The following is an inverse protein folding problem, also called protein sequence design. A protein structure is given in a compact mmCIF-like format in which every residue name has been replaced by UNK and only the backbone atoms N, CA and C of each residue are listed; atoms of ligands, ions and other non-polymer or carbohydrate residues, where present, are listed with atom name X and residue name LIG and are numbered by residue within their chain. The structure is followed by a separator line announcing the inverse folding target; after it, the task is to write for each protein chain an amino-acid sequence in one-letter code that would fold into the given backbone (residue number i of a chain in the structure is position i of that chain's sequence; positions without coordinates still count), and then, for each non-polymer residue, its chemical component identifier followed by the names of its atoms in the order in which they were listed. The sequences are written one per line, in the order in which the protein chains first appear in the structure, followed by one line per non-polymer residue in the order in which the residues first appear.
data_IF_171490373074
#
_entry.id   IF_171490373074
#
_cell.length_a   1.000
_cell.length_b   1.000
_cell.length_c   1.000
_cell.angle_alpha   90.00
_cell.angle_beta   90.00
_cell.angle_gamma   90.00
#
_symmetry.space_group_name_H-M   'P 1'
#
loop_
_entity.id
_entity.type
_entity.pdbx_description
1 polymer ?
#
# COMPACT_ATOMS: atom_id res chain seq x y z
N UNK A 1 -4.66 -5.07 -43.88
CA UNK A 1 -4.58 -3.98 -44.58
C UNK A 1 -3.75 -3.83 -45.32
N UNK A 2 -2.31 -3.88 -45.52
CA UNK A 2 -0.93 -4.16 -46.39
C UNK A 2 -1.07 -5.14 -47.10
N UNK A 3 -1.10 -6.34 -46.72
CA UNK A 3 -1.16 -7.42 -47.24
C UNK A 3 -2.79 -7.28 -48.45
N UNK A 4 -4.00 -7.06 -47.79
CA UNK A 4 -5.02 -6.70 -48.64
C UNK A 4 -5.17 -5.93 -49.67
N UNK A 5 -4.98 -4.52 -49.28
CA UNK A 5 -4.03 -3.64 -49.84
C UNK A 5 -3.41 -4.11 -51.61
N UNK A 6 -2.62 -4.36 -51.40
CA UNK A 6 -1.26 -5.33 -52.25
C UNK A 6 -2.71 -6.23 -52.99
N UNK A 7 -3.05 -7.43 -52.36
CA UNK A 7 -4.05 -8.14 -52.77
C UNK A 7 -5.36 -7.77 -53.79
N UNK A 8 -6.02 -6.48 -53.51
CA UNK A 8 -6.60 -5.43 -53.93
C UNK A 8 -5.88 -5.19 -55.49
N UNK A 9 -4.78 -4.93 -55.29
CA UNK A 9 -4.09 -4.53 -56.70
C UNK A 9 -3.63 -5.58 -57.75
N UNK A 10 -3.51 -6.66 -57.29
CA UNK A 10 -3.83 -8.11 -58.01
C UNK A 10 -2.76 -9.03 -57.54
N UNK A 11 -2.08 -8.82 -56.60
CA UNK A 11 -1.33 -9.92 -56.14
C UNK A 11 -1.37 -11.48 -55.61
N UNK A 12 -1.22 -12.12 -55.81
CA UNK A 12 -1.40 -13.74 -55.00
C UNK A 12 -1.18 -13.80 -53.53
N UNK A 13 -2.02 -14.04 -52.53
CA UNK A 13 -1.75 -13.64 -51.82
C UNK A 13 -0.70 -14.01 -50.51
N UNK A 14 0.04 -14.92 -51.24
CA UNK A 14 1.50 -15.21 -50.57
C UNK A 14 2.26 -14.41 -51.15
N UNK A 15 2.27 -13.77 -52.37
CA UNK A 15 3.21 -13.00 -52.99
C UNK A 15 3.03 -11.29 -52.78
N UNK A 16 1.73 -10.98 -51.92
CA UNK A 16 1.73 -10.07 -51.20
C UNK A 16 1.92 -10.18 -49.58
N UNK A 17 1.95 -11.03 -48.91
CA UNK A 17 2.48 -11.43 -47.65
C UNK A 17 3.70 -10.89 -47.47
N UNK A 18 4.37 -11.32 -48.40
CA UNK A 18 6.00 -11.39 -48.39
C UNK A 18 6.51 -9.98 -48.87
N UNK A 19 5.82 -9.33 -50.01
CA UNK A 19 5.70 -7.36 -50.37
C UNK A 19 5.29 -6.99 -48.81
N UNK A 20 4.14 -7.23 -48.59
CA UNK A 20 3.98 -6.48 -47.31
C UNK A 20 5.13 -6.51 -46.39
N UNK A 21 5.77 -7.59 -45.88
CA UNK A 21 6.65 -7.77 -44.93
C UNK A 21 8.15 -7.01 -45.58
N UNK A 22 8.26 -6.69 -46.65
CA UNK A 22 9.57 -6.06 -47.38
C UNK A 22 8.92 -4.46 -47.21
N UNK A 23 8.11 -4.05 -47.24
CA UNK A 23 7.52 -2.64 -46.83
C UNK A 23 7.56 -2.31 -45.97
N UNK A 24 6.83 -2.85 -44.54
CA UNK A 24 6.82 -2.46 -43.13
C UNK A 24 7.34 -3.11 -42.72
N UNK A 25 8.27 -4.06 -42.52
CA UNK A 25 9.03 -5.25 -41.68
C UNK A 25 9.90 -3.89 -40.78
N UNK A 26 10.74 -3.50 -41.57
CA UNK A 26 11.65 -2.60 -40.98
C UNK A 26 10.95 -1.33 -39.50
N UNK A 27 10.31 -0.88 -40.59
CA UNK A 27 9.14 -0.20 -39.81
C UNK A 27 8.91 -0.85 -37.81
N UNK A 28 7.99 -1.73 -38.52
CA UNK A 28 7.59 -2.50 -37.15
C UNK A 28 8.70 -2.99 -36.38
N UNK A 29 9.72 -3.21 -36.47
CA UNK A 29 10.83 -3.46 -35.82
C UNK A 29 11.14 -2.17 -35.30
N UNK A 30 11.40 -1.01 -36.14
CA UNK A 30 11.72 0.25 -35.21
C UNK A 30 10.75 0.49 -34.12
N UNK A 31 9.24 0.74 -34.81
CA UNK A 31 8.40 0.88 -33.75
C UNK A 31 8.22 0.07 -32.57
N UNK A 32 8.74 -0.98 -32.33
CA UNK A 32 9.12 -2.16 -31.46
C UNK A 32 10.30 -1.69 -30.36
N UNK A 33 11.77 -1.18 -31.12
CA UNK A 33 12.25 -0.96 -30.48
C UNK A 33 12.15 0.41 -29.72
N UNK A 34 11.65 1.55 -30.40
CA UNK A 34 11.48 2.71 -29.77
C UNK A 34 10.45 2.45 -28.08
N UNK A 35 9.41 1.26 -28.45
CA UNK A 35 8.96 1.32 -27.60
C UNK A 35 9.38 0.68 -26.34
N UNK A 36 10.27 -0.39 -26.42
CA UNK A 36 11.37 -0.70 -25.67
C UNK A 36 11.91 0.15 -24.67
N UNK A 37 12.85 1.23 -25.89
CA UNK A 37 13.81 1.92 -25.19
C UNK A 37 12.79 3.14 -24.31
N UNK A 38 11.38 3.15 -24.55
CA UNK A 38 10.82 3.89 -23.66
C UNK A 38 10.74 3.50 -21.87
N UNK A 39 10.03 1.74 -21.98
CA UNK A 39 9.58 1.58 -20.80
C UNK A 39 11.26 0.75 -19.92
N UNK A 40 12.24 0.28 -20.82
CA UNK A 40 13.31 -0.49 -20.20
C UNK A 40 14.19 0.34 -19.25
N UNK A 41 14.23 1.41 -19.45
CA UNK A 41 14.79 2.63 -18.24
C UNK A 41 14.23 2.54 -17.08
N UNK A 42 12.90 2.54 -17.07
CA UNK A 42 12.04 2.80 -16.11
C UNK A 42 12.50 1.12 -15.09
N UNK A 43 12.86 0.38 -15.59
CA UNK A 43 13.18 -1.14 -14.93
C UNK A 43 14.56 -0.78 -14.17
N UNK A 44 15.32 0.13 -14.36
CA UNK A 44 16.07 0.50 -13.40
C UNK A 44 16.24 1.39 -12.65
N UNK A 45 15.04 2.12 -12.14
CA UNK A 45 14.81 2.74 -11.49
C UNK A 45 14.71 2.07 -9.62
N UNK A 46 15.36 2.66 -8.75
CA UNK A 46 16.01 2.24 -7.61
C UNK A 46 14.69 2.56 -6.13
N UNK A 47 14.61 1.79 -5.49
CA UNK A 47 13.75 2.20 -4.19
C UNK A 47 12.15 1.19 -4.65
N UNK A 48 10.99 1.39 -3.98
CA UNK A 48 9.80 0.64 -3.78
C UNK A 48 9.35 1.22 -4.89
N UNK A 49 9.35 2.34 -5.63
CA UNK A 49 8.92 2.96 -6.60
C UNK A 49 9.31 1.84 -8.05
N UNK A 50 10.69 1.87 -8.26
CA UNK A 50 11.26 0.81 -9.05
C UNK A 50 10.87 -0.49 -8.90
N UNK A 51 10.43 -1.07 -7.99
CA UNK A 51 10.31 -2.56 -8.13
C UNK A 51 8.34 -2.63 -8.52
N UNK A 52 7.89 -1.68 -8.48
CA UNK A 52 6.55 -1.88 -9.50
C UNK A 52 6.53 -1.13 -10.57
N UNK A 53 7.31 0.00 -10.85
CA UNK A 53 7.36 -0.22 -12.49
C UNK A 53 8.09 -1.46 -13.09
N UNK A 54 9.38 -1.74 -12.56
CA UNK A 54 9.56 -3.05 -13.64
C UNK A 54 9.60 -4.33 -13.73
N UNK A 55 8.04 -4.54 -13.12
CA UNK A 55 6.51 -5.20 -13.54
C UNK A 55 6.01 -5.00 -14.84
N UNK A 56 5.66 -3.51 -14.82
CA UNK A 56 5.27 -3.01 -16.23
C UNK A 56 6.11 -3.00 -17.04
N UNK A 57 6.97 -2.45 -16.94
CA UNK A 57 8.45 -2.38 -17.72
C UNK A 57 8.65 -3.75 -18.83
N UNK A 58 9.25 -4.54 -17.55
CA UNK A 58 9.51 -5.82 -18.04
C UNK A 58 8.06 -6.40 -18.76
N UNK A 59 6.93 -6.42 -18.32
CA UNK A 59 5.85 -7.09 -19.01
C UNK A 59 5.59 -6.62 -20.51
N UNK A 60 5.56 -5.15 -20.54
CA UNK A 60 5.61 -4.49 -22.07
C UNK A 60 6.41 -4.51 -22.45
N UNK A 61 7.91 -4.39 -22.55
CA UNK A 61 8.93 -5.14 -23.12
C UNK A 61 9.18 -6.63 -23.84
N UNK A 62 8.51 -7.64 -23.05
CA UNK A 62 8.78 -8.83 -23.44
C UNK A 62 7.49 -9.13 -24.07
N UNK A 63 6.47 -9.00 -23.69
CA UNK A 63 5.12 -8.89 -24.62
C UNK A 63 5.06 -8.55 -26.10
N UNK A 64 5.64 -6.51 -25.92
CA UNK A 64 5.78 -6.24 -27.05
C UNK A 64 6.78 -6.71 -28.22
N UNK A 65 8.59 -7.44 -27.63
CA UNK A 65 9.18 -8.31 -28.51
C UNK A 65 8.66 -9.60 -28.75
N UNK A 66 7.63 -10.72 -28.24
CA UNK A 66 6.98 -11.47 -28.37
C UNK A 66 5.71 -11.03 -29.66
N UNK A 67 5.14 -10.14 -29.55
CA UNK A 67 3.60 -9.45 -30.36
C UNK A 67 4.73 -9.13 -31.77
N UNK A 68 5.61 -8.85 -31.57
CA UNK A 68 6.62 -8.35 -32.92
C UNK A 68 7.50 -9.50 -33.66
N UNK A 69 7.58 -10.77 -33.06
CA UNK A 69 8.37 -11.81 -33.31
C UNK A 69 7.09 -13.00 -33.87
N UNK A 70 5.57 -12.64 -33.42
CA UNK A 70 4.42 -12.95 -33.74
C UNK A 70 4.21 -12.39 -35.09
N UNK A 71 4.13 -11.04 -35.43
CA UNK A 71 3.95 -9.95 -36.52
C UNK A 71 4.88 -10.03 -37.62
N UNK A 72 5.89 -10.67 -37.39
CA UNK A 72 6.98 -10.73 -38.19
C UNK A 72 7.04 -12.54 -39.08
N UNK A 73 6.45 -12.95 -38.32
CA UNK A 73 6.87 -15.09 -38.46
C UNK A 73 4.92 -15.39 -38.83
N UNK A 74 4.26 -15.40 -37.92
CA UNK A 74 3.08 -16.16 -37.48
C UNK A 74 1.88 -15.33 -38.38
N UNK A 75 1.98 -14.12 -38.40
CA UNK A 75 0.51 -13.11 -39.20
C UNK A 75 1.20 -13.18 -40.20
N UNK A 76 2.13 -12.86 -41.29
CA UNK A 76 2.12 -12.87 -42.66
C UNK A 76 2.01 -14.11 -43.21
N UNK A 77 2.71 -15.51 -42.41
CA UNK A 77 2.32 -16.55 -42.80
C UNK A 77 0.83 -17.18 -42.65
N UNK A 78 -0.15 -16.45 -42.02
CA UNK A 78 -1.37 -16.49 -41.77
C UNK A 78 -2.56 -15.94 -42.32
N UNK A 79 -1.66 -14.45 -43.26
CA UNK A 79 -2.29 -13.93 -44.42
C UNK A 79 -1.93 -14.70 -45.49
N UNK A 80 -1.09 -15.45 -45.82
CA UNK A 80 -0.49 -16.26 -47.43
C UNK A 80 -1.05 -17.49 -47.04
N UNK A 81 -2.25 -18.07 -45.83
CA UNK A 81 -3.19 -19.36 -46.01
C UNK A 81 -4.11 -19.30 -45.80
N UNK A 82 -4.54 -17.83 -45.30
CA UNK A 82 -6.06 -17.93 -45.09
C UNK A 82 -6.81 -16.75 -45.95
N UNK A 83 -6.02 -15.92 -46.21
CA UNK A 83 -6.54 -14.64 -47.42
C UNK A 83 -6.31 -15.32 -48.45
N UNK A 84 -8.44 -15.18 -49.24
CA UNK A 84 -8.92 -15.69 -50.08
C UNK A 84 -8.07 -14.65 -51.49
N UNK A 85 -8.01 -14.97 -52.24
CA UNK A 85 -8.08 -13.88 -53.24
C UNK A 85 -9.26 -13.04 -53.92
N UNK A 86 -8.83 -11.64 -54.56
CA UNK A 86 -10.08 -11.25 -54.67
C UNK A 86 -10.82 -11.66 -56.15
N UNK A 87 -9.81 -12.49 -56.83
CA UNK A 87 -10.69 -13.18 -57.44
C UNK A 87 -11.57 -14.60 -57.32
N UNK A 88 -11.50 -14.66 -56.43
CA UNK A 88 -12.08 -16.52 -55.96
C UNK A 88 -13.57 -15.85 -56.04
N UNK A 89 -14.43 -17.09 -56.37
CA UNK A 89 -15.32 -17.37 -56.63
C UNK A 89 -16.29 -17.08 -55.75
N UNK A 90 -17.11 -15.95 -55.31
CA UNK A 90 -17.76 -16.51 -53.75
C UNK A 90 -18.87 -17.78 -53.10
N UNK A 91 -18.45 -18.10 -52.27
CA UNK A 91 -18.79 -19.27 -51.69
C UNK A 91 -20.10 -18.96 -51.06
N UNK A 92 -21.04 -20.08 -51.00
CA UNK A 92 -22.43 -20.31 -50.82
C UNK A 92 -22.47 -19.16 -49.15
N UNK A 93 -21.74 -19.27 -48.27
CA UNK A 93 -21.56 -18.30 -47.57
C UNK A 93 -21.03 -16.84 -47.63
N UNK A 94 -20.28 -16.27 -48.72
CA UNK A 94 -19.73 -15.29 -48.96
C UNK A 94 -20.90 -14.51 -49.48
N UNK A 95 -21.87 -15.22 -50.75
CA UNK A 95 -23.18 -15.13 -51.23
C UNK A 95 -24.17 -14.91 -50.43
N UNK A 96 -24.25 -15.54 -49.52
CA UNK A 96 -25.77 -15.55 -48.60
C UNK A 96 -25.24 -14.03 -47.37
N UNK A 97 -24.03 -13.58 -47.13
CA UNK A 97 -23.43 -12.25 -46.22
C UNK A 97 -23.45 -11.35 -47.17
N UNK A 98 -23.34 -10.99 -48.55
CA UNK A 98 -23.40 -9.97 -49.31
C UNK A 98 -25.01 -9.76 -49.39
N UNK A 99 -25.59 -10.72 -49.45
CA UNK A 99 -27.35 -10.60 -49.69
C UNK A 99 -27.48 -9.67 -48.62
N UNK A 100 -27.27 -10.28 -47.22
CA UNK A 100 -28.37 -10.21 -45.81
C UNK A 100 -27.08 -8.96 -45.29
N UNK A 101 -25.75 -8.62 -45.50
CA UNK A 101 -24.94 -7.19 -44.72
C UNK A 101 -24.24 -6.40 -45.65
N UNK A 102 -24.52 -7.16 -47.80
CA UNK A 102 -23.45 -6.04 -48.32
C UNK A 102 -24.04 -4.39 -48.34
N UNK A 103 -25.09 -4.56 -48.01
CA UNK A 103 -25.51 -2.95 -48.37
C UNK A 103 -25.23 -2.27 -47.28
N UNK A 104 -24.69 -2.62 -46.37
CA UNK A 104 -24.30 -2.02 -44.96
C UNK A 104 -22.98 -2.33 -44.85
N UNK A 105 -21.91 -3.11 -45.55
CA UNK A 105 -20.53 -3.26 -45.66
C UNK A 105 -20.14 -2.03 -46.89
N UNK A 106 -21.56 -1.88 -47.98
CA UNK A 106 -20.95 -0.45 -48.93
C UNK A 106 -21.20 0.71 -48.53
N UNK A 107 -21.93 0.93 -47.51
CA UNK A 107 -22.29 2.28 -46.87
C UNK A 107 -21.08 1.96 -45.88
N UNK A 108 -20.56 1.10 -45.12
CA UNK A 108 -19.36 1.60 -44.35
C UNK A 108 -18.23 1.83 -45.20
N UNK A 109 -17.55 1.47 -46.04
CA UNK A 109 -16.68 1.93 -46.91
C UNK A 109 -16.82 2.97 -47.97
N UNK A 110 -17.98 3.79 -48.47
CA UNK A 110 -18.40 4.80 -48.63
C UNK A 110 -18.26 5.52 -47.84
N UNK A 111 -18.32 5.74 -46.31
CA UNK A 111 -18.49 6.50 -44.89
C UNK A 111 -17.13 6.32 -44.92
N UNK A 112 -16.05 5.05 -45.05
CA UNK A 112 -14.71 5.42 -44.91
C UNK A 112 -13.96 6.25 -46.15
N UNK A 113 -13.91 5.90 -47.33
CA UNK A 113 -13.40 6.55 -48.35
C UNK A 113 -14.11 8.16 -48.34
N UNK A 114 -15.11 8.45 -47.88
CA UNK A 114 -15.43 9.40 -47.79
C UNK A 114 -14.75 10.52 -46.63
N UNK A 115 -14.74 9.82 -45.58
CA UNK A 115 -13.95 10.12 -44.10
C UNK A 115 -12.40 10.62 -44.23
N UNK A 116 -11.89 9.54 -44.88
CA UNK A 116 -10.14 9.01 -45.45
C UNK A 116 -10.07 10.66 -46.45
N UNK A 117 -10.73 11.16 -47.35
CA UNK A 117 -10.63 11.75 -48.50
C UNK A 117 -10.87 13.17 -47.98
N UNK A 118 -11.54 13.21 -46.75
CA UNK A 118 -11.86 14.73 -46.10
C UNK A 118 -10.60 14.73 -45.36
N UNK A 119 -9.88 13.84 -44.20
CA UNK A 119 -8.65 13.48 -43.82
C UNK A 119 -7.77 13.96 -44.45
N UNK A 120 -7.31 13.55 -45.49
CA UNK A 120 -6.25 14.09 -46.38
C UNK A 120 -6.20 15.08 -47.01
N UNK A 121 -7.18 15.85 -47.59
CA UNK A 121 -8.15 17.45 -47.69
C UNK A 121 -7.64 18.00 -46.85
N UNK A 122 -7.74 17.64 -45.35
CA UNK A 122 -7.70 18.57 -44.41
C UNK A 122 -5.94 18.46 -43.91
N UNK A 123 -5.78 17.88 -43.69
CA UNK A 123 -3.94 17.43 -43.75
C UNK A 123 -3.10 18.21 -44.77
N UNK A 124 -3.54 18.03 -46.57
CA UNK A 124 -3.37 19.29 -47.12
C UNK A 124 -3.38 20.77 -47.03
N UNK A 125 -4.52 21.21 -46.20
CA UNK A 125 -4.44 22.51 -46.08
C UNK A 125 -4.18 22.83 -44.45
N UNK A 126 -3.89 22.04 -43.33
CA UNK A 126 -2.72 22.32 -42.37
C UNK A 126 -1.21 22.39 -43.09
N UNK A 127 -0.73 21.35 -43.75
CA UNK A 127 0.76 21.42 -44.31
C UNK A 127 0.54 23.02 -45.02
N UNK A 128 -0.56 23.54 -45.79
CA UNK A 128 0.47 25.00 -46.12
C UNK A 128 -0.16 25.85 -44.84
N UNK A 129 -0.76 25.99 -44.04
CA UNK A 129 -0.61 27.05 -42.55
C UNK A 129 0.44 25.99 -41.67
N UNK A 130 1.22 25.44 -42.01
CA UNK A 130 2.32 24.72 -41.20
C UNK A 130 2.83 25.81 -39.77
N UNK A 131 2.95 26.89 -40.06
CA UNK A 131 2.86 28.19 -38.97
C UNK A 131 2.04 27.94 -37.68
N UNK A 132 0.76 28.19 -38.22
CA UNK A 132 -0.04 28.35 -37.49
C UNK A 132 -0.39 26.95 -36.63
N UNK A 133 -0.43 25.83 -37.46
CA UNK A 133 -0.02 24.57 -36.93
C UNK A 133 1.00 24.53 -35.61
N UNK A 134 2.26 24.33 -36.06
CA UNK A 134 3.31 24.99 -35.23
C UNK A 134 3.27 25.61 -34.40
N UNK A 135 2.31 27.03 -33.88
CA UNK A 135 2.06 27.79 -32.96
C UNK A 135 1.10 27.33 -32.01
N UNK A 136 -0.11 26.43 -32.49
CA UNK A 136 -1.02 25.18 -32.00
C UNK A 136 -0.40 24.54 -31.19
N UNK A 137 0.59 23.96 -31.57
CA UNK A 137 0.86 22.85 -31.33
C UNK A 137 2.23 23.31 -30.23
N UNK A 138 2.72 24.42 -30.23
CA UNK A 138 3.62 25.15 -28.85
C UNK A 138 2.28 25.37 -27.94
N UNK A 139 0.92 26.02 -28.47
CA UNK A 139 0.30 26.50 -27.46
C UNK A 139 -0.19 24.74 -26.82
N UNK A 140 -0.32 24.25 -27.40
CA UNK A 140 -0.66 22.82 -26.30
C UNK A 140 0.67 22.35 -25.61
N UNK A 141 1.74 22.20 -26.12
CA UNK A 141 3.33 22.05 -24.89
C UNK A 141 3.12 22.65 -23.72
N UNK A 142 2.50 24.12 -24.04
CA UNK A 142 2.58 24.87 -23.04
C UNK A 142 1.27 24.32 -22.15
N UNK A 143 0.38 24.37 -22.77
CA UNK A 143 -1.05 23.70 -22.05
C UNK A 143 -0.50 22.28 -21.26
N UNK A 144 0.04 21.63 -21.70
CA UNK A 144 0.54 20.45 -21.17
C UNK A 144 1.61 20.70 -19.69
N UNK A 145 2.49 21.60 -20.21
CA UNK A 145 3.53 21.94 -18.82
C UNK A 145 2.60 22.36 -17.66
N UNK A 146 1.75 23.54 -18.13
CA UNK A 146 0.73 24.30 -16.94
C UNK A 146 -0.27 22.62 -16.35
N UNK A 147 -0.73 22.45 -16.87
CA UNK A 147 -1.71 21.12 -16.26
C UNK A 147 -1.11 20.09 -15.20
N UNK A 148 0.57 19.91 -15.82
CA UNK A 148 1.30 19.19 -15.35
C UNK A 148 1.50 19.23 -13.71
N UNK A 149 1.83 20.79 -13.72
CA UNK A 149 2.14 21.75 -12.56
C UNK A 149 0.60 21.26 -11.46
N UNK A 150 -0.06 21.38 -11.95
CA UNK A 150 -1.63 21.13 -11.36
C UNK A 150 -2.32 19.91 -10.65
N UNK A 151 -1.55 18.78 -11.78
CA UNK A 151 -2.14 17.45 -11.17
C UNK A 151 -1.51 16.99 -9.88
N UNK A 152 -2.36 16.89 -8.84
CA UNK A 152 -1.90 16.06 -7.26
C UNK A 152 -1.08 15.07 -8.12
N UNK A 153 0.31 15.12 -6.99
CA UNK A 153 1.45 13.60 -6.72
C UNK A 153 0.74 12.65 -6.20
N UNK A 154 0.49 11.35 -6.55
CA UNK A 154 0.05 10.69 -5.74
C UNK A 154 1.17 8.90 -5.90
N UNK A 155 1.48 8.19 -5.23
CA UNK A 155 2.24 6.31 -5.37
C UNK A 155 0.97 5.96 -5.85
N UNK A 156 0.27 5.55 -4.71
CA UNK A 156 -0.58 4.46 -5.67
C UNK A 156 -2.14 4.62 -4.93
N UNK A 157 -3.07 4.59 -5.55
CA UNK A 157 -3.90 5.52 -4.94
C UNK A 157 -4.90 4.18 -3.74
N UNK A 158 -5.58 5.05 -2.89
CA UNK A 158 -5.82 4.20 -1.68
C UNK A 158 -7.04 3.14 -2.26
N UNK A 159 -6.98 1.71 -2.05
CA UNK A 159 -8.08 1.19 -2.36
C UNK A 159 -8.64 0.71 -0.77
N UNK A 160 -10.05 0.16 -1.60
CA UNK A 160 -10.93 -0.79 -0.57
C UNK A 160 -10.24 -1.68 -0.29
N UNK A 161 -9.86 -2.13 0.51
CA UNK A 161 -9.38 -3.44 1.21
C UNK A 161 -10.02 -4.36 2.12
N UNK A 162 -11.25 -3.92 2.22
CA UNK A 162 -12.45 -4.38 2.91
C UNK A 162 -11.96 -4.87 4.27
N UNK A 163 -10.84 -3.78 4.85
CA UNK A 163 -10.96 -3.78 6.23
C UNK A 163 -10.55 -2.22 6.80
N UNK A 164 -10.77 -1.92 7.94
CA UNK A 164 -10.00 -0.77 8.48
C UNK A 164 -9.47 -0.97 9.65
N UNK A 165 -8.50 0.17 10.40
CA UNK A 165 -7.69 -0.13 11.51
C UNK A 165 -7.96 0.54 12.08
N UNK A 166 -8.57 0.19 13.55
CA UNK A 166 -8.67 1.84 15.11
C UNK A 166 -7.74 1.27 15.90
N UNK A 167 -6.53 2.13 15.95
CA UNK A 167 -5.76 2.28 16.89
C UNK A 167 -6.19 3.05 17.95
N UNK A 168 -5.91 2.59 19.29
CA UNK A 168 -6.76 2.70 20.51
C UNK A 168 -5.59 3.28 21.29
N UNK A 169 -5.15 4.46 22.09
CA UNK A 169 -4.23 4.42 22.76
C UNK A 169 -4.38 5.33 24.26
N UNK A 170 -4.08 4.28 25.18
CA UNK A 170 -4.84 5.32 26.61
C UNK A 170 -3.77 5.76 27.64
N UNK A 171 -3.49 6.76 28.09
CA UNK A 171 -2.64 7.52 29.12
C UNK A 171 -1.76 6.64 29.23
N UNK A 172 -0.51 6.71 29.90
CA UNK A 172 0.61 6.27 30.02
C UNK A 172 0.17 5.54 31.47
N UNK A 173 0.76 4.22 31.76
CA UNK A 173 0.58 3.31 32.82
C UNK A 173 -0.98 2.94 33.15
N UNK A 174 -1.68 3.04 31.70
CA UNK A 174 -3.01 2.04 32.12
C UNK A 174 -2.86 0.85 32.14
N UNK A 175 -3.57 0.15 32.88
CA UNK A 175 -3.37 -1.34 32.69
C UNK A 175 -3.99 -1.62 31.73
N UNK A 176 -3.51 -3.16 31.03
CA UNK A 176 -4.26 -4.01 30.19
C UNK A 176 -5.77 -3.93 30.51
N UNK A 177 -6.20 -4.38 31.67
CA UNK A 177 -7.77 -4.98 31.71
C UNK A 177 -8.62 -3.46 31.33
N UNK A 178 -8.13 -2.19 31.63
CA UNK A 178 -8.23 -0.58 31.68
C UNK A 178 -8.28 -0.91 30.24
N UNK A 179 -7.33 -1.23 29.18
CA UNK A 179 -7.19 -1.00 27.80
C UNK A 179 -8.31 -1.98 27.11
N UNK A 180 -8.83 -2.99 28.05
CA UNK A 180 -9.62 -4.29 27.05
C UNK A 180 -10.92 -3.96 27.65
N UNK A 181 -11.42 -2.69 28.78
CA UNK A 181 -12.51 -2.66 28.89
C UNK A 181 -12.48 -1.43 27.68
N UNK A 182 -11.85 -0.37 27.41
CA UNK A 182 -12.16 0.66 25.98
C UNK A 182 -12.69 0.09 24.93
N UNK A 183 -11.39 -0.99 24.77
CA UNK A 183 -11.47 -1.84 22.99
C UNK A 183 -12.11 -2.19 23.53
N UNK A 184 -13.05 -2.74 24.16
CA UNK A 184 -14.54 -3.42 23.98
C UNK A 184 -15.83 -2.48 24.05
N UNK A 185 -15.63 -1.70 24.16
CA UNK A 185 -16.49 0.05 23.92
C UNK A 185 -16.55 0.19 22.56
N UNK A 186 -14.85 0.40 21.82
CA UNK A 186 -14.93 1.14 20.71
C UNK A 186 -15.72 -0.53 19.78
N UNK A 187 -15.14 -1.08 20.07
CA UNK A 187 -15.30 -2.43 19.23
C UNK A 187 -17.02 -2.58 19.06
N UNK A 188 -17.89 -2.58 19.80
CA UNK A 188 -19.09 -2.09 20.09
C UNK A 188 -19.84 -1.42 19.29
N UNK A 189 -18.98 0.29 19.29
CA UNK A 189 -19.41 1.16 18.62
C UNK A 189 -18.92 0.79 16.82
N UNK A 190 -18.00 0.18 16.84
CA UNK A 190 -17.47 -0.04 15.36
C UNK A 190 -18.55 -1.11 14.69
N UNK A 191 -19.03 -2.14 15.43
CA UNK A 191 -20.08 -3.15 14.92
C UNK A 191 -21.32 -2.68 15.05
N UNK A 192 -21.50 -1.07 15.91
CA UNK A 192 -22.72 -0.61 15.39
C UNK A 192 -22.91 0.41 13.90
N UNK A 193 -22.18 0.44 13.59
CA UNK A 193 -22.01 1.39 11.81
C UNK A 193 -22.07 0.44 11.38
N UNK A 194 -23.24 0.66 10.47
CA UNK A 194 -23.68 0.27 9.05
C UNK A 194 -22.60 0.09 7.77
N UNK A 195 -22.59 -1.06 7.42
CA UNK A 195 -21.30 -1.42 6.39
C UNK A 195 -19.75 -2.39 7.16
N UNK A 196 -19.93 -2.20 8.57
CA UNK A 196 -18.93 -3.09 9.27
C UNK A 196 -19.90 -4.58 9.60
N UNK A 197 -18.96 -5.82 9.16
CA UNK A 197 -19.46 -7.18 9.66
C UNK A 197 -18.55 -8.04 10.71
N UNK A 198 -17.54 -7.98 11.03
CA UNK A 198 -16.92 -7.92 11.64
C UNK A 198 -15.54 -7.15 12.52
N UNK A 199 -15.44 -7.36 13.66
CA UNK A 199 -14.23 -6.75 14.62
C UNK A 199 -13.29 -7.50 14.99
N UNK A 200 -12.22 -7.76 14.98
CA UNK A 200 -10.90 -8.04 15.96
C UNK A 200 -10.47 -7.46 16.57
N UNK A 201 -10.45 -7.39 17.81
CA UNK A 201 -9.85 -6.54 18.73
C UNK A 201 -8.56 -7.54 19.73
N UNK A 202 -7.59 -6.54 19.57
CA UNK A 202 -6.32 -6.93 20.38
C UNK A 202 -6.14 -6.14 21.12
N UNK A 203 -6.06 -6.18 22.67
CA UNK A 203 -5.50 -5.09 23.64
C UNK A 203 -3.78 -5.79 24.01
N UNK A 204 -3.47 -4.94 24.34
CA UNK A 204 -1.97 -4.59 24.69
C UNK A 204 -0.95 -4.78 23.16
N UNK A 205 -1.53 -4.17 22.55
CA UNK A 205 -1.12 -4.31 20.48
C UNK A 205 -1.55 -2.54 19.98
N UNK A 206 -0.15 -1.70 19.89
CA UNK A 206 -0.58 -0.83 19.08
C UNK A 206 -0.94 -1.02 17.86
N UNK A 207 -2.10 -0.55 17.04
CA UNK A 207 -2.27 -0.64 15.64
C UNK A 207 -1.33 0.74 14.92
N UNK A 208 -0.67 1.64 15.25
CA UNK A 208 -0.02 2.41 14.91
C UNK A 208 1.31 2.16 14.85
N UNK A 209 2.21 1.37 15.75
CA UNK A 209 3.37 1.41 15.70
C UNK A 209 3.62 0.08 16.08
N UNK A 210 2.77 -1.24 15.77
CA UNK A 210 2.98 -2.58 15.70
C UNK A 210 3.40 -3.16 17.26
N UNK A 211 3.98 -2.21 18.37
CA UNK A 211 4.51 -2.49 19.16
C UNK A 211 3.49 -3.15 20.61
N UNK A 212 3.79 -3.95 21.21
CA UNK A 212 3.45 -4.35 22.69
C UNK A 212 3.20 -3.28 23.86
N UNK A 213 2.25 -2.60 24.02
CA UNK A 213 2.55 -2.00 25.50
C UNK A 213 0.99 -2.03 25.79
N UNK A 214 1.12 -2.01 26.90
CA UNK A 214 -0.52 -2.43 28.08
C UNK A 214 -1.63 -1.30 27.88
N UNK A 215 -1.73 0.10 27.85
CA UNK A 215 -1.79 1.54 27.45
C UNK A 215 -2.92 1.27 25.83
N UNK A 216 -2.38 0.25 25.15
CA UNK A 216 -2.25 0.38 23.87
C UNK A 216 -3.35 -1.08 23.32
N UNK A 217 -4.57 -0.86 22.06
CA UNK A 217 -5.05 -1.56 21.82
C UNK A 217 -5.29 -1.12 20.25
N UNK A 218 -5.64 -2.48 19.24
CA UNK A 218 -6.38 -1.67 18.15
C UNK A 218 -7.37 -3.13 17.61
N UNK A 219 -8.43 -1.93 16.94
CA UNK A 219 -9.67 -3.03 16.61
C UNK A 219 -9.12 -2.99 15.42
N UNK A 220 -9.67 -4.61 14.72
CA UNK A 220 -9.45 -4.52 13.09
C UNK A 220 -11.03 -4.60 12.61
N UNK A 221 -11.70 -3.46 11.76
CA UNK A 221 -12.91 -3.80 11.37
C UNK A 221 -12.96 -4.46 9.61
N UNK A 222 -13.56 -5.26 9.79
CA UNK A 222 -13.94 -5.95 8.32
C UNK A 222 -14.98 -5.71 8.19
N UNK A 223 -15.28 -5.03 6.46
CA UNK A 223 -16.56 -4.65 6.08
C UNK A 223 -17.21 -5.72 5.33
N UNK A 224 -18.43 -5.51 5.03
CA UNK A 224 -19.44 -6.57 4.30
C UNK A 224 -18.48 -6.18 3.12
N UNK A 225 -18.85 -7.10 2.20
CA UNK A 225 -19.00 -7.45 0.77
C UNK A 225 -19.09 -6.15 0.01
N UNK A 226 -17.69 -5.98 -0.71
CA UNK A 226 -17.76 -4.35 -1.41
C UNK A 226 -18.69 -4.35 -2.70
N UNK A 227 -19.60 -5.52 -3.12
CA UNK A 227 -20.82 -5.20 -4.27
C UNK A 227 -21.98 -4.70 -3.36
N UNK A 228 -22.03 -5.42 -2.17
CA UNK A 228 -23.43 -5.42 -1.24
C UNK A 228 -23.24 -3.61 -0.56
N UNK A 229 -22.07 -3.16 0.06
CA UNK A 229 -21.79 -1.80 0.14
C UNK A 229 -21.79 -0.90 -0.97
N UNK A 230 -21.49 -1.07 -2.00
CA UNK A 230 -22.17 -0.66 -3.62
C UNK A 230 -23.31 -0.08 -3.85
N UNK A 231 -24.39 -1.17 -3.83
CA UNK A 231 -25.56 -1.09 -3.68
C UNK A 231 -25.89 -0.07 -2.70
N UNK A 232 -25.79 -0.04 -1.98
CA UNK A 232 -26.21 0.65 -0.72
C UNK A 232 -25.84 2.05 -0.16
N UNK A 233 -24.87 2.39 -1.05
CA UNK A 233 -23.96 3.71 -1.71
C UNK A 233 -23.27 3.82 -0.14
N UNK A 234 -22.92 2.78 0.65
CA UNK A 234 -21.84 2.77 1.68
C UNK A 234 -20.08 2.67 0.97
N UNK A 235 -19.57 3.43 0.86
CA UNK A 235 -18.10 3.29 0.16
C UNK A 235 -17.06 3.17 1.86
N UNK A 236 -16.03 2.37 1.72
CA UNK A 236 -15.17 2.24 2.27
C UNK A 236 -14.79 3.33 3.28
N UNK A 237 -15.03 4.90 2.58
CA UNK A 237 -14.27 6.20 2.55
C UNK A 237 -15.60 6.82 3.56
N UNK A 238 -17.05 6.44 3.46
CA UNK A 238 -18.06 7.11 4.08
C UNK A 238 -18.24 6.03 5.59
N UNK A 239 -17.46 4.98 5.42
CA UNK A 239 -17.69 3.96 6.68
C UNK A 239 -16.63 4.46 7.54
N UNK A 240 -15.48 5.03 6.80
CA UNK A 240 -13.87 5.53 7.63
C UNK A 240 -14.62 6.60 8.43
N UNK A 241 -15.37 7.79 7.59
CA UNK A 241 -15.69 8.90 8.03
C UNK A 241 -16.49 8.61 9.32
N UNK A 242 -17.55 7.16 9.14
CA UNK A 242 -18.88 6.96 10.43
C UNK A 242 -18.25 6.77 11.58
N UNK A 243 -16.98 6.10 11.59
CA UNK A 243 -16.30 5.45 12.71
C UNK A 243 -15.63 6.71 13.42
N UNK A 244 -14.69 7.34 12.58
CA UNK A 244 -13.92 8.96 13.08
C UNK A 244 -14.89 9.66 14.05
N UNK A 245 -16.10 9.67 13.40
CA UNK A 245 -17.51 10.55 14.27
C UNK A 245 -17.23 9.72 15.11
N UNK A 246 -18.24 8.36 15.21
CA UNK A 246 -18.59 7.30 16.64
C UNK A 246 -17.67 7.47 17.42
N UNK A 247 -16.26 7.30 16.96
CA UNK A 247 -14.75 6.98 18.07
C UNK A 247 -14.82 8.66 19.04
N UNK A 248 -15.32 9.44 18.66
CA UNK A 248 -15.06 10.55 18.87
C UNK A 248 -15.63 10.78 20.56
N UNK A 249 -16.36 10.71 21.01
CA UNK A 249 -17.24 9.86 22.28
C UNK A 249 -16.10 9.26 23.09
N UNK A 250 -15.93 8.53 22.84
CA UNK A 250 -14.28 7.90 23.90
C UNK A 250 -13.19 8.65 24.62
N UNK A 251 -13.95 9.08 25.29
CA UNK A 251 -12.59 10.23 26.62
C UNK A 251 -11.84 9.33 27.02
N UNK A 252 -11.47 8.12 27.19
CA UNK A 252 -10.58 7.27 27.86
C UNK A 252 -9.06 6.74 27.38
N UNK A 253 -9.26 7.24 26.04
CA UNK A 253 -8.45 6.71 24.60
C UNK A 253 -8.41 7.77 23.46
N UNK A 254 -6.95 7.86 23.02
CA UNK A 254 -7.32 8.75 21.86
C UNK A 254 -7.40 7.60 21.02
N UNK A 255 -8.17 7.60 20.16
CA UNK A 255 -8.52 6.98 18.79
C UNK A 255 -8.54 7.19 17.67
N UNK A 256 -8.12 6.47 16.84
CA UNK A 256 -7.15 6.67 15.59
C UNK A 256 -7.84 6.18 14.81
N UNK A 257 -8.23 6.27 13.51
CA UNK A 257 -8.98 5.60 12.10
C UNK A 257 -8.44 5.59 11.66
N UNK A 258 -7.83 4.66 10.74
CA UNK A 258 -6.89 4.56 9.68
C UNK A 258 -7.44 3.59 8.94
N UNK A 259 -7.14 3.94 7.38
CA UNK A 259 -6.95 3.02 6.44
C UNK A 259 -5.74 2.25 6.24
N UNK A 260 -5.73 0.78 5.64
CA UNK A 260 -4.76 -0.14 5.64
C UNK A 260 -3.92 0.72 3.87
N UNK A 261 -2.83 0.23 4.33
CA UNK A 261 -2.03 0.61 3.22
C UNK A 261 -1.81 -0.52 1.64
N UNK A 262 -1.91 0.52 1.22
CA UNK A 262 -1.88 -0.31 -0.39
C UNK A 262 -1.07 -1.30 -0.94
N UNK A 263 0.23 -1.11 -0.06
CA UNK A 263 0.93 -1.71 -0.46
C UNK A 263 1.70 -2.30 1.08
N UNK A 264 1.73 -3.83 2.05
CA UNK A 264 1.61 -4.18 2.90
C UNK A 264 3.73 -4.02 3.00
N UNK A 265 3.96 -3.00 3.93
CA UNK A 265 5.09 -2.96 3.84
C UNK A 265 5.91 -1.45 3.52
N UNK A 266 4.68 -0.92 3.12
CA UNK A 266 5.26 0.60 3.08
C UNK A 266 5.12 1.71 4.03
N UNK A 267 4.17 0.67 4.98
CA UNK A 267 4.15 1.65 6.68
C UNK A 267 2.83 1.09 6.89
N UNK A 268 2.28 1.50 8.32
CA UNK A 268 1.56 1.15 9.34
C UNK A 268 0.27 1.86 8.42
N UNK A 269 0.17 2.20 7.92
CA UNK A 269 -1.41 3.97 7.15
C UNK A 269 -0.99 4.79 7.31
N UNK A 270 -1.71 5.87 6.68
CA UNK A 270 -1.40 7.09 7.25
C UNK A 270 -0.72 7.62 4.96
N UNK A 271 -0.91 9.68 5.31
CA UNK A 271 -0.37 9.50 4.16
C UNK A 271 0.99 10.10 4.36
N UNK A 272 1.63 10.61 5.09
CA UNK A 272 3.32 10.65 5.59
C UNK A 272 3.56 10.27 6.10
N UNK A 273 5.30 10.22 6.76
CA UNK A 273 5.67 9.98 8.26
C UNK A 273 6.78 11.26 8.34
N UNK A 274 7.54 11.83 9.31
CA UNK A 274 7.81 12.42 9.51
C UNK A 274 8.91 12.09 10.86
N UNK A 275 10.51 12.53 10.97
CA UNK A 275 10.57 12.40 11.88
C UNK A 275 11.18 13.83 12.91
N UNK A 276 10.64 13.70 13.78
CA UNK A 276 11.40 15.03 14.36
C UNK A 276 13.00 14.49 15.09
N UNK A 277 13.66 15.24 14.60
CA UNK A 277 15.07 15.19 15.51
C UNK A 277 15.88 16.35 16.56
N UNK A 278 15.75 16.29 17.54
CA UNK A 278 16.79 16.62 17.87
C UNK A 278 18.07 16.97 18.48
N UNK A 279 18.53 18.06 17.64
CA UNK A 279 20.30 18.11 17.19
C UNK A 279 20.71 19.23 18.15
N UNK A 280 20.11 20.26 19.61
CA UNK A 280 20.65 20.67 20.76
C UNK A 280 21.09 19.83 21.71
N UNK A 281 20.46 18.54 22.26
CA UNK A 281 20.60 17.89 23.24
C UNK A 281 19.90 17.91 24.40
N UNK A 282 18.47 19.03 24.23
CA UNK A 282 17.83 18.96 24.89
C UNK A 282 16.67 18.05 25.40
N UNK A 283 17.13 16.79 25.76
CA UNK A 283 16.57 16.02 25.98
C UNK A 283 15.05 15.14 25.43
N UNK A 284 14.88 14.24 26.02
CA UNK A 284 13.73 13.64 25.34
C UNK A 284 12.15 14.12 26.20
N UNK A 285 12.12 14.44 27.19
CA UNK A 285 10.56 15.52 27.07
C UNK A 285 10.32 16.89 26.35
N UNK A 286 11.63 17.56 26.24
CA UNK A 286 11.57 18.65 25.08
C UNK A 286 11.52 18.38 23.75
N UNK A 287 11.94 17.03 23.69
CA UNK A 287 11.50 16.34 22.05
C UNK A 287 10.46 15.90 21.45
N UNK A 288 9.50 15.62 22.82
CA UNK A 288 8.43 15.21 23.10
C UNK A 288 7.18 16.54 23.02
N UNK A 289 7.38 17.58 23.74
CA UNK A 289 6.66 18.69 23.74
C UNK A 289 6.69 19.19 22.00
N UNK A 290 8.26 19.66 21.99
CA UNK A 290 8.03 20.13 20.35
C UNK A 290 7.47 19.11 19.38
N UNK A 291 7.44 17.57 19.27
CA UNK A 291 6.87 16.86 18.60
C UNK A 291 5.49 17.10 18.71
N UNK A 292 4.75 16.98 19.72
CA UNK A 292 3.13 17.37 20.00
C UNK A 292 2.45 18.79 19.75
N UNK A 293 4.06 19.47 20.07
CA UNK A 293 3.35 21.40 19.15
C UNK A 293 3.59 20.97 17.93
N UNK A 294 4.58 20.37 17.01
CA UNK A 294 4.07 20.35 15.56
C UNK A 294 2.92 19.68 15.13
N UNK A 295 2.26 18.28 15.48
CA UNK A 295 1.28 18.04 15.23
C UNK A 295 -0.15 18.50 15.92
N UNK A 296 0.06 19.70 16.83
CA UNK A 296 -0.79 20.12 17.23
C UNK A 296 -1.48 21.38 16.26
N UNK A 297 -0.12 21.49 15.67
CA UNK A 297 -0.51 22.81 14.57
C UNK A 297 -0.89 22.28 13.29
N UNK A 298 -0.02 21.41 13.12
CA UNK A 298 -0.42 20.47 11.85
C UNK A 298 -1.81 20.23 11.54
N UNK A 299 -2.31 20.07 12.75
CA UNK A 299 -3.93 19.62 12.68
C UNK A 299 -5.14 20.86 12.53
N UNK A 300 -4.22 22.40 12.46
CA UNK A 300 -5.01 23.51 12.41
C UNK A 300 -4.92 23.84 11.01
N UNK A 301 -3.64 22.93 10.59
CA UNK A 301 -3.82 23.37 9.04
C UNK A 301 -4.98 22.75 7.68
N UNK A 302 -5.34 23.15 6.49
CA UNK A 302 -6.68 22.64 5.99
C UNK A 302 -5.71 21.68 5.46
N UNK A 303 -6.23 20.21 4.99
CA UNK A 303 -5.70 19.29 4.03
C UNK A 303 -4.64 17.96 4.91
N UNK A 304 -4.78 18.37 6.20
CA UNK A 304 -4.07 17.68 6.95
C UNK A 304 -5.23 17.37 7.77
N UNK A 305 -5.05 16.10 8.19
CA UNK A 305 -6.22 14.97 9.21
C UNK A 305 -5.21 14.18 9.74
N UNK A 306 -5.88 14.14 11.13
CA UNK A 306 -5.27 13.32 12.41
C UNK A 306 -4.16 13.00 12.07
N UNK A 307 -2.49 14.09 12.44
CA UNK A 307 -1.40 14.16 12.75
C UNK A 307 -1.00 13.98 14.09
N UNK A 308 -0.02 12.98 14.47
CA UNK A 308 -0.13 12.29 15.87
C UNK A 308 1.22 12.37 15.85
N UNK A 309 1.93 11.96 17.19
CA UNK A 309 2.96 11.34 17.53
C UNK A 309 2.97 10.37 18.32
N UNK A 310 3.49 9.02 17.84
CA UNK A 310 4.03 7.85 19.27
C UNK A 310 4.79 8.06 20.30
N UNK A 311 5.71 9.03 19.72
CA UNK A 311 6.65 8.95 21.09
C UNK A 311 6.13 9.57 22.49
N UNK A 312 5.96 8.90 23.48
CA UNK A 312 6.14 9.33 25.05
C UNK A 312 7.10 9.25 25.87
N UNK A 313 7.64 10.02 26.21
CA UNK A 313 8.86 10.28 27.39
C UNK A 313 8.52 10.25 28.85
N UNK A 314 6.92 10.45 29.41
CA UNK A 314 6.60 10.75 30.29
C UNK A 314 5.40 9.39 30.89
N UNK A 315 5.91 7.88 30.20
CA UNK A 315 5.80 7.29 30.96
C UNK A 315 6.20 6.76 32.49
N UNK A 316 5.13 6.67 33.26
CA UNK A 316 5.42 6.28 34.92
C UNK A 316 6.24 5.06 34.90
N UNK A 317 7.50 5.43 35.79
CA UNK A 317 8.46 4.36 36.22
C UNK A 317 9.03 4.26 37.31
N UNK A 318 9.01 3.19 37.90
CA UNK A 318 9.88 3.00 39.22
C UNK A 318 11.63 3.15 38.92
N UNK A 319 12.16 4.01 40.00
CA UNK A 319 13.61 3.75 40.44
C UNK A 319 13.58 3.47 41.22
N UNK A 320 14.57 1.98 41.28
CA UNK A 320 14.70 1.12 42.95
C UNK A 320 16.33 1.93 42.85
N UNK A 321 16.16 3.05 43.59
CA UNK A 321 17.61 2.92 44.29
C UNK A 321 18.77 2.24 45.24
N UNK A 322 19.52 1.46 45.16
CA UNK A 322 20.54 0.52 45.78
C UNK A 322 21.04 0.48 46.50
N UNK A 323 21.29 1.00 48.18
CA UNK A 323 22.20 1.21 48.54
C UNK A 323 23.51 0.08 48.49
N UNK A 324 23.89 0.78 48.07
CA UNK A 324 25.51 -0.51 47.78
C UNK A 324 26.40 -0.50 48.79
N UNK A 325 26.45 0.44 49.88
CA UNK A 325 27.30 0.77 50.64
C UNK A 325 26.79 -0.40 52.16
N UNK A 326 25.11 -0.09 51.99
CA UNK A 326 24.36 -1.08 53.22
C UNK A 326 24.31 -2.40 52.41
N UNK A 327 24.40 -2.73 51.25
CA UNK A 327 24.16 -4.53 50.82
C UNK A 327 25.88 -4.73 51.10
N UNK A 328 26.68 -4.38 51.17
CA UNK A 328 27.96 -4.83 51.61
C UNK A 328 28.24 -4.85 52.70
N UNK A 329 27.75 -3.76 53.76
CA UNK A 329 27.75 -3.95 55.51
C UNK A 329 26.69 -5.32 55.59
N UNK A 330 25.73 -5.55 55.32
CA UNK A 330 25.19 -7.32 55.21
C UNK A 330 25.74 -8.22 54.50
N UNK A 331 26.52 -8.38 54.00
CA UNK A 331 27.50 -9.32 53.14
C UNK A 331 26.57 -9.56 52.44
N UNK A 332 25.55 -9.04 51.34
CA UNK A 332 24.79 -9.01 49.96
C UNK A 332 25.77 -8.97 48.85
N UNK A 333 25.86 -9.82 47.89
CA UNK A 333 26.15 -10.14 46.64
C UNK A 333 25.23 -8.82 45.97
N UNK A 334 26.12 -8.06 45.08
CA UNK A 334 24.76 -7.33 44.39
C UNK A 334 24.41 -7.85 43.02
N UNK A 335 24.49 -8.95 42.96
CA UNK A 335 24.36 -10.25 41.56
C UNK A 335 23.02 -10.82 42.27
N UNK A 336 23.12 -11.08 43.11
CA UNK A 336 21.66 -11.35 44.38
C UNK A 336 20.82 -10.69 44.18
N UNK A 337 21.15 -9.28 44.52
CA UNK A 337 19.85 -8.36 44.51
C UNK A 337 19.29 -7.52 43.07
N UNK A 338 20.44 -8.12 41.83
CA UNK A 338 19.60 -8.09 40.40
C UNK A 338 19.10 -9.49 40.18
N UNK A 339 19.50 -10.72 40.72
CA UNK A 339 18.86 -11.70 40.41
C UNK A 339 17.49 -11.72 40.88
N UNK A 340 17.43 -11.09 41.95
CA UNK A 340 15.65 -11.29 42.83
C UNK A 340 15.01 -10.24 41.83
N UNK A 341 15.54 -8.79 41.52
CA UNK A 341 14.42 -8.05 41.31
C UNK A 341 14.53 -8.36 40.19
N UNK A 342 15.20 -8.78 39.12
CA UNK A 342 14.89 -9.39 37.70
C UNK A 342 14.14 -10.65 37.76
N UNK A 343 14.62 -11.55 38.40
CA UNK A 343 13.49 -13.35 38.65
C UNK A 343 11.87 -12.64 39.34
N UNK A 344 12.12 -12.02 40.02
CA UNK A 344 10.31 -12.55 40.68
C UNK A 344 9.98 -11.29 40.10
N UNK A 345 10.46 -9.37 39.63
CA UNK A 345 9.47 -8.51 38.58
C UNK A 345 9.48 -8.73 36.75
N UNK A 346 11.09 -8.97 36.44
CA UNK A 346 11.12 -9.36 35.08
C UNK A 346 10.82 -10.35 34.37
N UNK A 347 10.69 -11.46 35.04
CA UNK A 347 10.45 -13.03 34.43
C UNK A 347 12.20 -13.64 34.00
N UNK A 348 12.24 -14.64 34.38
CA UNK A 348 14.19 -14.89 34.25
C UNK A 348 13.53 -16.51 32.83
N UNK A 349 14.64 -16.91 32.27
CA UNK A 349 14.24 -17.74 31.43
C UNK A 349 15.43 -18.95 32.36
N UNK A 350 14.82 -20.44 32.31
CA UNK A 350 15.36 -21.04 33.36
C UNK A 350 16.23 -21.84 32.17
N UNK A 351 15.09 -22.73 31.57
CA UNK A 351 15.66 -23.92 30.51
C UNK A 351 14.36 -24.20 29.62
N UNK A 352 14.79 -24.98 28.87
CA UNK A 352 13.65 -25.69 27.70
C UNK A 352 12.99 -27.26 28.58
N UNK A 353 11.73 -27.12 28.62
CA UNK A 353 11.02 -28.73 28.89
C UNK A 353 10.16 -29.44 28.30
N UNK A 354 10.34 -30.49 27.78
CA UNK A 354 9.59 -30.94 26.48
C UNK A 354 8.33 -31.96 26.70
N UNK A 355 7.59 -31.80 26.03
CA UNK A 355 5.60 -32.30 26.84
C UNK A 355 5.55 -32.66 25.19
N UNK A 356 5.18 -33.56 25.54
CA UNK A 356 3.80 -34.85 24.18
C UNK A 356 4.99 -33.79 22.68
N UNK A 357 6.54 -34.44 22.82
CA UNK A 357 7.35 -34.03 21.59
C UNK A 357 7.71 -32.54 21.09
N UNK A 358 7.15 -31.49 21.79
CA UNK A 358 7.29 -29.93 21.81
C UNK A 358 8.13 -29.37 22.92
N UNK A 359 8.69 -28.92 21.90
CA UNK A 359 9.76 -28.18 23.77
C UNK A 359 8.82 -26.80 23.85
N UNK A 360 9.45 -26.55 25.46
CA UNK A 360 8.77 -25.72 25.63
C UNK A 360 9.16 -24.87 26.87
N UNK A 361 9.20 -23.62 26.12
CA UNK A 361 10.52 -22.51 27.81
C UNK A 361 9.48 -22.71 28.83
N UNK A 362 10.37 -22.89 30.36
CA UNK A 362 10.45 -22.56 31.41
C UNK A 362 10.76 -21.43 31.66
N UNK A 363 9.60 -20.83 32.23
CA UNK A 363 10.30 -18.71 33.07
C UNK A 363 9.93 -18.97 34.09
N UNK A 364 10.71 -18.38 35.12
CA UNK A 364 10.45 -17.92 36.78
C UNK A 364 10.00 -16.74 36.55
N UNK A 365 8.97 -16.50 37.09
CA UNK A 365 8.87 -15.15 37.46
C UNK A 365 7.62 -15.44 39.01
N UNK A 366 7.71 -14.15 39.39
CA UNK A 366 6.48 -14.08 40.88
C UNK A 366 5.37 -13.98 40.63
N UNK A 367 4.57 -14.71 41.01
CA UNK A 367 2.76 -14.65 40.77
C UNK A 367 2.09 -13.60 40.88
N UNK A 368 1.48 -12.88 40.08
CA UNK A 368 0.68 -11.36 39.82
C UNK A 368 0.81 -10.90 41.38
N UNK A 369 0.08 -11.48 42.44
CA UNK A 369 0.27 -10.75 43.90
C UNK A 369 1.01 -10.51 44.80
N UNK A 370 1.87 -10.60 43.91
CA UNK A 370 3.25 -10.47 45.14
C UNK A 370 4.42 -9.38 43.87
N UNK A 371 3.86 -9.28 42.91
CA UNK A 371 4.64 -8.12 42.31
C UNK A 371 3.71 -7.05 41.50
N UNK A 372 2.33 -6.68 41.99
CA UNK A 372 1.18 -5.51 41.69
C UNK A 372 2.21 -4.55 41.79
N UNK A 373 1.52 -4.56 43.61
CA UNK A 373 2.06 -3.12 43.76
C UNK A 373 3.45 -2.67 44.45
N UNK A 374 3.56 -1.29 44.54
CA UNK A 374 5.02 -0.62 45.15
C UNK A 374 5.27 -1.22 46.33
N UNK A 375 4.75 -1.50 47.17
CA UNK A 375 4.87 -2.38 48.70
C UNK A 375 5.82 -3.96 48.50
N UNK A 376 5.47 -4.45 47.53
CA UNK A 376 5.50 -5.76 46.96
C UNK A 376 7.19 -5.87 47.13
N UNK A 377 7.86 -5.02 46.04
CA UNK A 377 8.88 -4.75 45.76
C UNK A 377 10.02 -5.10 47.37
N UNK A 378 9.53 -3.92 48.13
CA UNK A 378 9.80 -4.03 49.99
C UNK A 378 10.34 -5.45 50.46
N UNK A 379 8.53 -6.23 49.88
CA UNK A 379 9.00 -7.76 50.31
C UNK A 379 9.85 -8.58 49.74
N UNK A 380 10.26 -8.41 48.90
CA UNK A 380 10.94 -9.50 48.07
C UNK A 380 12.67 -9.58 49.17
N UNK A 381 12.70 -10.66 48.87
CA UNK A 381 14.15 -11.12 49.67
C UNK A 381 15.38 -12.03 48.97
N UNK A 382 16.73 -11.47 49.54
CA UNK A 382 17.55 -12.08 48.76
C UNK A 382 18.27 -12.93 50.17
N UNK A 383 19.63 -13.64 49.43
CA UNK A 383 20.80 -14.06 50.30
C UNK A 383 21.64 -13.16 50.71
N UNK A 384 22.18 -12.85 51.74
CA UNK A 384 23.88 -12.96 52.00
C UNK A 384 24.85 -14.01 51.76
N UNK A 385 25.96 -13.48 52.01
CA UNK A 385 27.19 -14.73 51.80
C UNK A 385 27.27 -15.49 52.86
N UNK A 386 26.43 -14.96 54.01
CA UNK A 386 26.36 -16.03 55.44
C UNK A 386 25.00 -16.88 55.76
N UNK A 387 24.23 -16.75 54.13
CA UNK A 387 23.13 -17.54 54.12
C UNK A 387 22.19 -17.21 54.99
N UNK A 388 22.14 -15.88 55.30
CA UNK A 388 20.96 -15.19 56.28
C UNK A 388 19.77 -14.75 54.91
N UNK A 389 18.77 -14.60 55.26
CA UNK A 389 17.75 -13.93 54.51
C UNK A 389 17.79 -12.84 55.02
N UNK A 390 17.63 -11.34 53.51
CA UNK A 390 17.77 -9.95 54.00
C UNK A 390 16.69 -9.26 52.78
N UNK A 391 16.04 -8.78 53.54
CA UNK A 391 14.48 -8.32 52.94
C UNK A 391 15.52 -6.95 51.57
N UNK A 392 15.24 -6.55 50.73
CA UNK A 392 15.73 -5.39 50.00
C UNK A 392 15.43 -4.60 50.02
#
# INVERSE_FOLDING_TARGET
ENTERLMSDGLDPRKAAHQTMDEVGSALIATTLVLIAVFVPTAFLAGITGQFYRQFALTIAVSTSISTLVSLTLSPALCALLLKPASAEPNLFDWMSQKAFGWFFRGFNRAFDYSSNIYAGVVKRLLRVSLIALVFFVALLGLTWKTFGVVPTGFIPDQDQGYIIISLDLPEGASLSRTDAVSKEVRELALSTPGVAHTVTIAGFSGATRTNASNAGAVFVILDEAKKRAKEGNSSNQILAALRKSTTQVNEALVFVIPPPPVPGIGTGGGFKMQVQDRSGGGVQQLQAVANAIAAEANQEPGLVQVYSTFRADTPQFYADIDRTKARMLNVPMDNVFDTLQIYLGSSYVNDFNFLGRTYRVTAQADSRFRDEESDILRLRTRSSLGEVVPL
#
